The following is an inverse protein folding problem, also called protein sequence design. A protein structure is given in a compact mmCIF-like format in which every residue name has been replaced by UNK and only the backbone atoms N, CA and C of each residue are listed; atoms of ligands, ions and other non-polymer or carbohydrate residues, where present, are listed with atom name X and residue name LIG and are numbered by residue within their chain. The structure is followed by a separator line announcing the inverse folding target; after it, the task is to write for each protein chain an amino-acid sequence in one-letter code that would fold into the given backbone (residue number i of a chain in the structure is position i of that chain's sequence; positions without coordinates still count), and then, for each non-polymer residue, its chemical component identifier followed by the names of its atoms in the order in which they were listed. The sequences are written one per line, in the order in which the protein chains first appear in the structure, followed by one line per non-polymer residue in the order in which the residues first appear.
data_IF_153535918273
#
_entry.id   IF_153535918273
#
_cell.length_a   1.000
_cell.length_b   1.000
_cell.length_c   1.000
_cell.angle_alpha   90.00
_cell.angle_beta   90.00
_cell.angle_gamma   90.00
#
_symmetry.space_group_name_H-M   'P 1'
#
loop_
_entity.id
_entity.type
_entity.pdbx_description
1 polymer ?
#
# COMPACT_ATOMS: atom_id res chain seq x y z
N UNK A 1 -20.09 -14.12 3.53
CA UNK A 1 -19.48 -12.88 3.07
C UNK A 1 -19.10 -11.83 4.89
N UNK A 2 -18.04 -11.78 5.01
CA UNK A 2 -17.79 -10.90 6.23
C UNK A 2 -18.36 -9.34 5.94
N UNK A 3 -18.97 -9.11 7.52
CA UNK A 3 -19.67 -8.03 7.61
C UNK A 3 -19.05 -6.83 7.20
N UNK A 4 -18.95 -5.92 6.42
CA UNK A 4 -18.24 -4.53 6.46
C UNK A 4 -18.33 -3.69 7.78
N UNK A 5 -19.59 -4.00 8.50
CA UNK A 5 -20.15 -3.15 9.42
C UNK A 5 -19.60 -2.48 10.43
N UNK A 6 -18.59 -3.32 10.67
CA UNK A 6 -17.31 -2.96 11.81
C UNK A 6 -16.22 -2.44 11.49
N UNK A 7 -15.98 -3.03 9.75
CA UNK A 7 -14.37 -1.93 9.43
C UNK A 7 -14.09 -0.52 9.99
N UNK A 8 -13.15 -0.79 10.85
CA UNK A 8 -12.63 0.93 11.46
C UNK A 8 -12.09 1.41 10.41
N UNK A 9 -12.02 2.49 10.15
CA UNK A 9 -11.66 3.90 9.06
C UNK A 9 -11.40 4.82 9.97
N UNK A 10 -10.17 4.84 10.26
CA UNK A 10 -9.85 6.07 11.30
C UNK A 10 -9.27 7.16 9.86
N UNK A 11 -9.09 8.24 10.47
CA UNK A 11 -8.50 9.21 9.77
C UNK A 11 -7.37 9.48 9.40
N UNK A 12 -7.13 10.22 8.10
CA UNK A 12 -5.76 9.57 7.22
C UNK A 12 -5.22 11.43 7.98
N UNK A 13 -4.05 11.54 8.61
CA UNK A 13 -3.39 12.45 9.35
C UNK A 13 -1.79 12.72 8.70
N UNK A 14 -1.04 13.96 8.29
CA UNK A 14 -0.08 14.30 7.45
C UNK A 14 0.90 14.18 8.63
N UNK A 15 2.04 14.28 8.13
CA UNK A 15 3.35 15.07 8.76
C UNK A 15 3.16 16.64 9.00
N UNK A 16 2.37 16.97 7.61
CA UNK A 16 2.65 18.42 6.98
C UNK A 16 1.60 18.93 7.63
N UNK A 17 0.51 18.73 8.02
CA UNK A 17 -0.54 19.19 8.57
C UNK A 17 -0.90 19.47 10.41
N UNK A 18 0.28 18.61 11.05
CA UNK A 18 0.36 18.85 12.20
C UNK A 18 1.19 19.45 13.25
N UNK A 19 1.01 19.62 14.77
CA UNK A 19 2.32 20.07 15.60
C UNK A 19 2.90 18.86 16.05
N UNK A 20 4.25 19.03 15.90
CA UNK A 20 5.12 17.85 16.39
C UNK A 20 5.27 18.17 17.37
N UNK A 21 4.67 19.09 18.90
CA UNK A 21 4.29 19.26 20.11
C UNK A 21 3.39 18.33 20.63
N UNK A 22 2.54 18.06 19.78
CA UNK A 22 1.41 17.30 19.80
C UNK A 22 1.65 15.87 19.63
N UNK A 23 1.91 14.81 20.83
CA UNK A 23 2.35 13.33 20.63
C UNK A 23 0.98 12.83 19.90
N UNK A 24 0.18 12.93 20.10
CA UNK A 24 -1.24 12.34 19.78
C UNK A 24 -1.16 12.32 18.12
N UNK A 25 -1.42 13.81 17.66
CA UNK A 25 -0.98 14.01 16.15
C UNK A 25 -0.30 13.38 15.35
N UNK A 26 1.26 13.37 16.40
CA UNK A 26 2.28 12.58 15.94
C UNK A 26 2.05 11.25 15.39
N UNK A 27 1.25 10.80 16.63
CA UNK A 27 0.99 8.97 16.75
C UNK A 27 -0.28 8.70 15.46
N UNK A 28 -1.05 9.99 15.39
CA UNK A 28 -2.22 9.72 14.67
C UNK A 28 -1.07 9.32 12.93
N UNK A 29 -0.22 10.60 12.77
CA UNK A 29 0.65 10.57 11.11
C UNK A 29 0.83 9.44 11.12
N UNK A 30 1.31 9.27 12.11
CA UNK A 30 2.60 7.94 11.92
C UNK A 30 1.78 6.25 12.10
N UNK A 31 1.09 6.49 12.36
CA UNK A 31 0.11 5.10 12.35
C UNK A 31 -1.19 5.01 11.11
N UNK A 32 -1.39 6.39 10.39
CA UNK A 32 -1.71 6.52 8.90
C UNK A 32 -1.07 6.35 8.10
N UNK A 33 0.40 6.74 7.62
CA UNK A 33 0.74 6.35 6.98
C UNK A 33 2.13 5.15 6.59
N UNK A 34 1.80 4.60 8.06
CA UNK A 34 2.07 3.04 8.17
C UNK A 34 0.86 2.00 7.74
N UNK A 35 -0.03 2.87 7.99
CA UNK A 35 -1.37 1.58 7.24
C UNK A 35 -1.85 1.79 5.79
N UNK A 36 -1.42 3.02 5.00
CA UNK A 36 -1.80 3.02 3.84
C UNK A 36 -0.37 1.97 3.12
N UNK A 37 0.96 1.98 3.68
CA UNK A 37 2.11 1.70 3.33
C UNK A 37 1.27 -0.48 2.85
N UNK A 38 0.72 -0.71 4.58
CA UNK A 38 0.12 -2.04 4.69
C UNK A 38 -0.80 -2.09 3.75
N UNK A 39 -1.71 -1.39 2.91
CA UNK A 39 -2.93 -1.43 2.04
C UNK A 39 -2.37 -1.68 0.80
N UNK A 40 -0.77 -0.77 0.49
CA UNK A 40 -0.39 -0.68 -1.06
C UNK A 40 0.37 -2.55 -0.93
N UNK A 41 0.53 -3.00 0.45
CA UNK A 41 1.41 -4.25 0.38
C UNK A 41 0.13 -5.27 -0.17
N UNK A 42 -1.18 -5.17 0.50
CA UNK A 42 -2.47 -6.00 0.15
C UNK A 42 -2.45 -5.70 -0.83
N UNK A 43 -2.30 -5.02 -1.51
CA UNK A 43 -2.93 -4.68 -3.20
C UNK A 43 -1.96 -5.54 -4.02
N UNK A 44 -0.29 -5.42 -3.70
CA UNK A 44 0.32 -5.81 -3.95
C UNK A 44 -0.02 -7.62 -4.41
N UNK A 45 -0.23 -8.22 -3.19
CA UNK A 45 -0.34 -9.03 -2.68
C UNK A 45 -2.12 -9.94 -3.77
N UNK A 46 -3.03 -8.94 -3.59
CA UNK A 46 -3.80 -9.84 -4.33
C UNK A 46 -3.56 -8.77 -6.22
N UNK A 47 -2.90 -8.68 -6.70
CA UNK A 47 -2.36 -8.61 -7.93
C UNK A 47 -1.32 -10.14 -7.97
N UNK A 48 -0.59 -10.54 -6.90
CA UNK A 48 0.06 -11.14 -7.08
C UNK A 48 -0.73 -12.48 -7.66
N UNK A 49 -2.03 -12.49 -6.78
CA UNK A 49 -3.26 -13.78 -6.69
C UNK A 49 -3.94 -13.84 -8.25
N UNK A 50 -4.43 -12.53 -8.56
CA UNK A 50 -4.81 -12.59 -9.94
C UNK A 50 -4.06 -12.57 -10.80
N UNK A 51 -2.46 -12.36 -10.54
CA UNK A 51 -1.81 -12.97 -12.09
C UNK A 51 -1.65 -14.44 -12.03
N UNK A 52 -1.34 -15.30 -10.35
CA UNK A 52 -1.35 -16.41 -10.42
C UNK A 52 -2.59 -17.37 -11.20
N UNK A 53 -3.83 -16.90 -10.92
CA UNK A 53 -5.04 -17.20 -11.71
C UNK A 53 -5.48 -17.40 -13.11
N UNK A 54 -4.50 -15.52 -13.43
CA UNK A 54 -4.27 -15.70 -14.98
C UNK A 54 -3.57 -16.53 -15.83
N UNK A 55 -2.48 -17.41 -14.89
CA UNK A 55 -1.37 -17.72 -15.70
C UNK A 55 -2.05 -19.34 -15.30
N UNK A 56 -2.57 -20.01 -14.50
CA UNK A 56 -3.04 -21.04 -14.55
C UNK A 56 -4.37 -21.04 -15.38
N UNK A 57 -5.03 -20.15 -15.78
CA UNK A 57 -6.41 -20.34 -16.37
C UNK A 57 -6.12 -20.42 -17.85
N UNK A 58 -4.95 -19.50 -18.31
CA UNK A 58 -4.61 -19.07 -19.75
C UNK A 58 -3.41 -20.47 -20.17
N UNK A 59 -2.55 -20.76 -19.12
CA UNK A 59 -1.20 -22.35 -19.20
C UNK A 59 -0.61 -21.63 -20.22
N UNK A 60 -0.32 -21.83 -22.01
CA UNK A 60 0.43 -21.84 -22.72
C UNK A 60 0.42 -19.75 -23.29
N UNK A 61 -0.84 -19.73 -23.25
CA UNK A 61 -1.16 -18.36 -23.92
C UNK A 61 -1.02 -17.50 -22.68
N UNK A 62 -0.60 -17.81 -21.21
CA UNK A 62 -0.60 -17.28 -20.83
C UNK A 62 0.50 -15.79 -21.01
N UNK A 63 1.49 -15.61 -21.42
CA UNK A 63 2.56 -15.22 -21.97
C UNK A 63 1.86 -13.87 -22.43
N UNK A 64 1.11 -14.05 -23.55
CA UNK A 64 -0.16 -12.90 -24.08
C UNK A 64 -0.86 -12.22 -23.18
N UNK A 65 -1.35 -13.29 -22.68
CA UNK A 65 -2.98 -12.63 -22.06
C UNK A 65 -2.73 -12.28 -20.74
N UNK A 66 -1.53 -12.61 -20.17
CA UNK A 66 -1.20 -12.36 -18.22
C UNK A 66 -0.07 -11.08 -18.65
N UNK A 67 -0.01 -10.70 -19.73
CA UNK A 67 1.02 -9.50 -19.70
C UNK A 67 0.85 -7.92 -18.86
N UNK A 68 -0.16 -8.07 -18.76
CA UNK A 68 -0.57 -6.76 -18.04
C UNK A 68 -0.69 -6.62 -16.41
N UNK A 69 -0.74 -7.93 -16.46
CA UNK A 69 -1.25 -8.57 -14.49
C UNK A 69 0.54 -8.77 -14.29
N UNK A 70 1.66 -9.13 -15.51
CA UNK A 70 2.89 -9.42 -15.14
C UNK A 70 3.89 -7.42 -14.95
N UNK A 71 3.29 -6.77 -15.98
CA UNK A 71 3.75 -5.99 -16.02
C UNK A 71 3.42 -4.80 -14.73
N UNK A 72 2.03 -4.54 -14.20
CA UNK A 72 1.68 -3.93 -13.08
C UNK A 72 2.25 -4.82 -11.45
N UNK A 73 2.34 -5.70 -11.71
CA UNK A 73 3.24 -6.80 -11.02
C UNK A 73 4.44 -6.59 -10.37
N UNK A 74 5.26 -6.25 -11.08
CA UNK A 74 6.47 -5.78 -11.34
C UNK A 74 6.67 -4.84 -10.87
N UNK A 75 6.32 -3.40 -11.37
CA UNK A 75 5.86 -1.98 -11.32
C UNK A 75 5.63 -1.75 -9.79
N UNK A 76 5.19 -2.37 -9.14
CA UNK A 76 4.63 -2.19 -7.70
C UNK A 76 5.49 -3.03 -6.90
N UNK A 77 6.26 -4.14 -7.31
CA UNK A 77 7.54 -4.80 -6.69
C UNK A 77 8.28 -3.34 -6.12
N UNK A 78 8.28 -2.55 -6.99
CA UNK A 78 10.06 -1.35 -6.78
C UNK A 78 9.14 -0.48 -6.29
N UNK A 79 7.86 -0.61 -5.38
CA UNK A 79 7.75 0.91 -4.86
C UNK A 79 6.29 0.30 -3.50
N UNK A 80 6.03 -0.58 -3.33
CA UNK A 80 5.00 -1.13 -2.29
C UNK A 80 5.71 -1.60 -1.23
N UNK A 81 6.96 -2.04 -1.22
CA UNK A 81 7.52 -2.73 0.54
C UNK A 81 7.39 -1.60 1.13
N UNK A 82 7.27 -1.85 2.25
CA UNK A 82 7.13 -1.07 3.33
C UNK A 82 8.60 -0.17 3.77
N UNK A 83 8.11 1.31 3.60
CA UNK A 83 9.69 2.30 3.91
C UNK A 83 9.76 2.58 5.40
N UNK A 84 8.35 2.34 6.05
CA UNK A 84 8.07 3.29 7.63
C UNK A 84 8.09 4.23 7.43
N UNK A 85 7.92 5.46 8.66
CA UNK A 85 7.58 6.71 8.25
C UNK A 85 8.84 7.31 8.82
N UNK A 86 9.83 7.45 9.11
CA UNK A 86 11.11 7.88 9.83
C UNK A 86 11.51 8.70 8.80
N UNK A 87 11.77 8.14 7.71
CA UNK A 87 12.16 9.07 6.80
C UNK A 87 11.94 10.49 6.29
N UNK A 88 10.44 10.08 6.07
CA UNK A 88 9.33 11.33 5.76
C UNK A 88 9.74 12.52 7.07
N UNK A 89 8.93 11.73 8.30
CA UNK A 89 8.97 12.30 9.62
C UNK A 89 10.34 13.81 9.84
N UNK A 90 11.11 12.92 9.46
CA UNK A 90 12.79 13.69 9.79
C UNK A 90 13.23 14.45 8.94
N UNK A 91 12.80 14.38 7.93
CA UNK A 91 12.96 14.91 6.48
C UNK A 91 12.18 15.81 5.48
N UNK A 92 12.04 17.10 5.78
CA UNK A 92 10.87 17.75 4.92
C UNK A 92 11.33 17.37 3.29
N UNK A 93 10.55 17.34 2.32
CA UNK A 93 10.82 16.96 1.03
C UNK A 93 10.41 18.11 0.32
N UNK A 94 9.75 19.59 1.62
CA UNK A 94 9.84 21.17 0.65
C UNK A 94 11.39 21.61 0.54
N UNK A 95 12.46 21.21 1.39
CA UNK A 95 13.42 22.22 2.02
C UNK A 95 14.26 21.28 0.76
#
# INVERSE_FOLDING_TARGET
MDSYENHQRPELVSFDDISYNNLSQVEAARKSMLREQWIRVYELRVTHEALRKCRQYHQEDASRNCKSLVLKYMKMLETYPIQGYMGYQKNDPSQ
#
